data_IF_854149253824
#
_entry.id   IF_854149253824
#
_cell.length_a   1.000
_cell.length_b   1.000
_cell.length_c   1.000
_cell.angle_alpha   90.00
_cell.angle_beta   90.00
_cell.angle_gamma   90.00
#
_symmetry.space_group_name_H-M   'P 1'
#
loop_
_entity.id
_entity.type
_entity.pdbx_description
1 polymer ?
#
# COMPACT_ATOMS: atom_id res chain seq x y z
N UNK A 1 -8.65 58.31 53.81
CA UNK A 1 -8.33 58.66 55.33
C UNK A 1 -7.50 56.86 55.59
N UNK A 2 -5.66 57.06 56.59
CA UNK A 2 -5.56 56.10 56.64
C UNK A 2 -5.96 54.23 56.20
N UNK A 3 -4.34 53.89 55.64
CA UNK A 3 -3.32 53.29 56.12
C UNK A 3 -2.96 51.96 56.81
N UNK A 4 -2.15 51.15 56.50
CA UNK A 4 -1.62 50.06 57.61
C UNK A 4 -2.13 48.50 56.36
N UNK A 5 -1.30 47.51 56.05
CA UNK A 5 0.04 47.22 55.88
C UNK A 5 0.11 46.48 57.32
N UNK A 6 0.62 45.30 57.01
CA UNK A 6 1.45 44.41 56.50
C UNK A 6 1.71 43.09 57.01
N UNK A 7 2.54 42.44 56.57
CA UNK A 7 2.86 41.07 56.71
C UNK A 7 2.70 39.36 57.56
N UNK A 8 2.44 38.34 56.37
CA UNK A 8 2.61 37.30 57.42
C UNK A 8 3.92 36.52 56.77
N UNK A 9 4.56 36.27 58.17
CA UNK A 9 5.77 35.41 57.93
C UNK A 9 6.51 34.58 59.50
N UNK A 10 6.95 33.57 58.83
CA UNK A 10 7.56 32.39 59.77
C UNK A 10 5.97 31.02 60.30
N UNK A 11 6.64 30.26 60.02
CA UNK A 11 7.64 28.98 59.76
C UNK A 11 7.53 27.61 59.65
N UNK A 12 8.41 27.36 58.54
CA UNK A 12 9.35 26.39 58.40
C UNK A 12 9.56 25.70 59.68
N UNK A 13 9.34 23.93 59.53
CA UNK A 13 9.84 22.71 58.99
C UNK A 13 9.36 21.83 59.96
N UNK A 14 9.63 20.12 59.52
CA UNK A 14 10.31 19.80 58.33
C UNK A 14 9.18 18.21 57.54
N UNK A 15 9.41 17.62 56.80
CA UNK A 15 9.31 16.48 56.27
C UNK A 15 8.76 15.19 56.57
N UNK A 16 7.96 14.38 55.40
CA UNK A 16 8.02 13.16 55.19
C UNK A 16 6.61 12.72 54.49
N UNK A 17 6.60 11.63 53.92
CA UNK A 17 6.04 10.62 53.30
C UNK A 17 4.61 10.84 52.23
N UNK A 18 4.28 11.72 51.42
CA UNK A 18 3.18 11.82 50.73
C UNK A 18 3.30 12.04 49.29
N UNK A 19 4.12 12.11 48.55
CA UNK A 19 4.56 13.10 47.47
C UNK A 19 5.03 11.75 46.41
N UNK A 20 5.63 10.35 46.75
CA UNK A 20 6.30 9.43 45.97
C UNK A 20 5.27 8.27 45.10
N UNK A 21 3.72 8.70 46.19
CA UNK A 21 2.91 7.60 45.16
C UNK A 21 2.50 8.05 43.59
N UNK A 22 2.64 9.07 43.94
CA UNK A 22 2.10 10.00 42.48
C UNK A 22 3.21 9.93 41.69
N UNK A 23 4.14 9.59 41.41
CA UNK A 23 5.30 9.38 39.82
C UNK A 23 5.31 8.41 39.45
N UNK A 24 4.43 6.65 40.08
CA UNK A 24 3.93 6.05 39.45
C UNK A 24 3.40 5.92 38.31
N UNK A 25 2.03 6.50 38.36
CA UNK A 25 1.43 6.72 37.75
C UNK A 25 1.67 7.19 36.35
N UNK A 26 2.42 8.37 36.26
CA UNK A 26 3.05 9.75 35.08
C UNK A 26 3.60 7.90 33.53
N UNK A 27 4.14 7.13 34.38
CA UNK A 27 4.77 6.26 33.30
C UNK A 27 3.66 4.86 32.32
N UNK A 28 2.61 5.38 32.24
CA UNK A 28 1.92 4.89 31.73
C UNK A 28 0.92 4.96 30.31
N UNK A 29 1.36 6.73 30.16
CA UNK A 29 0.97 7.32 28.98
C UNK A 29 1.52 7.04 27.79
N UNK A 30 2.64 6.05 27.95
CA UNK A 30 3.12 5.48 26.48
C UNK A 30 3.15 4.27 25.86
N UNK A 31 2.05 3.70 26.58
CA UNK A 31 1.65 2.68 25.70
C UNK A 31 0.12 3.08 24.94
N UNK A 32 0.03 4.04 24.31
CA UNK A 32 -1.30 4.05 23.00
C UNK A 32 -0.31 4.07 21.97
N UNK A 33 0.73 3.30 21.29
CA UNK A 33 0.56 2.64 20.07
C UNK A 33 -0.74 2.19 19.52
N UNK A 34 -1.52 2.89 19.10
CA UNK A 34 -2.46 2.03 18.53
C UNK A 34 -2.14 0.41 17.31
N UNK A 35 -1.78 -0.44 17.81
CA UNK A 35 -2.02 -1.62 16.73
C UNK A 35 -3.34 -1.69 15.88
N UNK A 36 -3.34 -1.21 14.30
CA UNK A 36 -4.83 -1.18 13.69
C UNK A 36 -4.46 -0.66 12.28
N UNK A 37 -3.88 0.56 12.20
CA UNK A 37 -3.74 0.85 11.00
C UNK A 37 -3.25 0.13 9.58
N UNK A 38 -2.15 -0.63 10.23
CA UNK A 38 -1.36 -1.04 9.06
C UNK A 38 -1.81 -2.30 8.72
N UNK A 39 -2.40 -3.18 9.18
CA UNK A 39 -3.01 -4.28 8.45
C UNK A 39 -4.32 -4.11 7.72
N UNK A 40 -5.39 -3.01 7.65
CA UNK A 40 -5.88 -2.24 7.22
C UNK A 40 -5.40 -1.88 5.73
N UNK A 41 -4.38 -0.94 5.96
CA UNK A 41 -3.56 -0.78 4.57
C UNK A 41 -2.64 -1.90 3.39
N UNK A 42 -2.88 -2.78 4.17
CA UNK A 42 -1.84 -3.98 3.76
C UNK A 42 -3.17 -4.59 2.85
N UNK A 43 -4.10 -4.85 3.37
CA UNK A 43 -5.20 -5.45 2.83
C UNK A 43 -6.04 -4.78 1.77
N UNK A 44 -5.99 -3.32 1.72
CA UNK A 44 -6.09 -2.48 0.84
C UNK A 44 -5.86 -2.63 -0.59
N UNK A 45 -3.66 -2.69 -0.53
CA UNK A 45 -3.07 -2.58 -1.50
C UNK A 45 -2.50 -4.25 -2.22
N UNK A 46 -2.89 -5.11 -1.54
CA UNK A 46 -3.66 -6.71 -2.52
C UNK A 46 -4.47 -6.39 -2.77
N UNK A 47 -5.75 -6.18 -2.52
CA UNK A 47 -6.79 -5.99 -3.36
C UNK A 47 -6.54 -5.14 -4.94
N UNK A 48 -6.02 -3.76 -4.86
CA UNK A 48 -5.60 -2.62 -5.24
C UNK A 48 -4.50 -3.33 -6.98
N UNK A 49 -3.33 -4.05 -6.27
CA UNK A 49 -2.54 -4.94 -7.21
C UNK A 49 -3.22 -6.18 -7.53
N UNK A 50 -4.35 -6.96 -7.39
CA UNK A 50 -5.06 -7.79 -7.87
C UNK A 50 -6.20 -7.64 -8.97
N UNK A 51 -6.66 -6.08 -8.96
CA UNK A 51 -7.47 -5.43 -9.61
C UNK A 51 -6.57 -4.86 -11.09
N UNK A 52 -5.40 -4.49 -10.95
CA UNK A 52 -4.57 -3.88 -11.67
C UNK A 52 -3.79 -5.22 -12.74
N UNK A 53 -3.28 -6.70 -11.91
CA UNK A 53 -3.35 -7.55 -12.82
C UNK A 53 -4.57 -7.91 -13.48
N UNK A 54 -5.54 -8.07 -13.00
CA UNK A 54 -6.68 -8.43 -13.46
C UNK A 54 -6.99 -7.68 -14.99
N UNK A 55 -6.77 -6.32 -14.46
CA UNK A 55 -7.53 -5.68 -15.50
C UNK A 55 -6.00 -5.26 -16.96
N UNK A 56 -5.21 -5.57 -16.62
CA UNK A 56 -4.23 -5.90 -17.30
C UNK A 56 -4.14 -7.07 -17.87
N UNK A 57 -4.43 -8.54 -17.86
CA UNK A 57 -5.17 -9.74 -18.58
C UNK A 57 -6.19 -9.34 -19.82
N UNK A 58 -6.84 -8.48 -19.32
CA UNK A 58 -8.43 -8.09 -20.32
C UNK A 58 -7.32 -7.51 -21.40
N UNK A 59 -6.89 -6.45 -21.09
CA UNK A 59 -6.09 -5.55 -21.82
C UNK A 59 -5.00 -6.45 -22.69
N UNK A 60 -4.63 -7.25 -22.28
CA UNK A 60 -3.22 -7.95 -23.28
C UNK A 60 -4.46 -9.12 -24.50
N UNK A 61 -5.88 -9.37 -23.34
CA UNK A 61 -6.50 -10.37 -24.44
C UNK A 61 -6.70 -9.00 -25.52
N UNK A 62 -7.30 -8.04 -25.65
CA UNK A 62 -7.98 -6.75 -26.10
C UNK A 62 -6.91 -6.73 -27.08
N UNK A 63 -5.34 -6.52 -27.09
CA UNK A 63 -4.25 -6.02 -27.90
C UNK A 63 -4.43 -7.10 -28.68
N UNK A 64 -4.81 -8.32 -28.36
CA UNK A 64 -4.46 -9.86 -28.90
C UNK A 64 -5.56 -9.72 -29.81
N UNK A 65 -6.84 -9.74 -29.33
CA UNK A 65 -7.80 -9.56 -30.70
C UNK A 65 -7.40 -8.60 -31.49
N UNK A 66 -7.01 -7.25 -31.31
CA UNK A 66 -6.91 -6.34 -32.36
C UNK A 66 -5.69 -6.63 -33.32
N UNK A 67 -4.80 -7.26 -32.77
CA UNK A 67 -3.90 -7.63 -33.45
C UNK A 67 -4.47 -8.72 -35.00
N UNK A 68 -5.20 -9.70 -34.37
CA UNK A 68 -5.52 -10.65 -35.21
C UNK A 68 -6.60 -10.06 -36.26
N UNK A 69 -7.30 -9.43 -35.58
CA UNK A 69 -8.42 -8.50 -36.61
C UNK A 69 -7.74 -7.71 -37.12
N UNK A 70 -6.48 -6.91 -37.20
CA UNK A 70 -5.46 -6.14 -37.87
C UNK A 70 -5.21 -6.86 -39.02
N UNK A 71 -4.76 -8.13 -38.45
CA UNK A 71 -4.39 -9.12 -39.49
C UNK A 71 -5.24 -9.72 -40.56
N UNK A 72 -6.78 -9.93 -40.21
CA UNK A 72 -7.33 -10.48 -40.64
C UNK A 72 -7.85 -9.18 -41.91
N UNK A 73 -8.51 -8.63 -41.44
CA UNK A 73 -8.41 -7.07 -42.41
C UNK A 73 -7.24 -6.56 -43.30
N UNK A 74 -6.30 -7.13 -43.09
CA UNK A 74 -4.98 -7.43 -44.39
C UNK A 74 -5.01 -8.07 -44.96
N UNK A 75 -5.16 -9.28 -44.94
CA UNK A 75 -5.13 -10.15 -45.73
C UNK A 75 -7.03 -10.26 -46.33
N UNK A 76 -7.91 -9.83 -46.01
CA UNK A 76 -8.91 -9.72 -46.61
C UNK A 76 -8.83 -8.43 -47.61
N UNK A 77 -7.88 -7.43 -47.72
CA UNK A 77 -7.31 -6.27 -48.40
C UNK A 77 -7.91 -4.81 -47.89
N UNK A 78 -8.89 -5.36 -46.95
CA UNK A 78 -9.87 -3.98 -46.32
C UNK A 78 -8.78 -2.84 -45.58
N UNK A 79 -7.30 -3.44 -45.24
CA UNK A 79 -6.78 -2.45 -44.59
C UNK A 79 -5.68 -2.82 -45.43
N UNK A 80 -4.60 -2.02 -46.01
CA UNK A 80 -3.32 -1.79 -47.14
C UNK A 80 -2.02 -1.54 -45.99
N UNK A 81 -2.24 -1.13 -45.17
CA UNK A 81 -1.43 -0.60 -44.13
C UNK A 81 -0.79 -1.77 -43.20
N UNK A 82 0.55 -2.40 -43.43
CA UNK A 82 1.28 -3.55 -43.71
C UNK A 82 1.98 -3.00 -41.86
N UNK A 83 1.98 -1.57 -42.06
CA UNK A 83 2.47 -1.08 -40.32
C UNK A 83 1.65 -1.07 -39.36
N UNK A 84 0.62 -0.82 -39.57
CA UNK A 84 -0.53 -1.22 -38.44
C UNK A 84 -0.30 -2.62 -37.75
N UNK A 85 -0.82 -3.60 -38.54
CA UNK A 85 -0.81 -4.76 -38.30
C UNK A 85 0.62 -5.08 -37.63
N UNK A 86 1.44 -4.94 -38.29
CA UNK A 86 2.97 -4.96 -37.39
C UNK A 86 3.37 -4.06 -36.27
N UNK A 87 2.95 -3.37 -35.91
CA UNK A 87 2.85 -2.33 -34.32
C UNK A 87 1.64 -3.12 -33.61
N UNK A 88 0.29 -3.52 -34.29
CA UNK A 88 -0.58 -4.11 -33.33
C UNK A 88 -0.06 -5.32 -32.99
N UNK A 89 0.75 -6.34 -33.45
CA UNK A 89 0.97 -7.56 -33.21
C UNK A 89 2.21 -7.17 -32.48
N UNK A 90 3.44 -6.49 -32.54
CA UNK A 90 4.25 -6.00 -31.37
C UNK A 90 4.04 -5.68 -30.06
N UNK A 91 3.10 -4.64 -30.01
CA UNK A 91 2.08 -4.45 -29.24
C UNK A 91 1.74 -5.65 -28.28
N UNK A 92 0.85 -6.91 -28.91
CA UNK A 92 0.20 -7.86 -28.32
C UNK A 92 1.24 -7.98 -27.76
N UNK A 93 2.11 -8.59 -28.63
CA UNK A 93 3.55 -10.14 -28.44
C UNK A 93 4.23 -9.62 -26.96
N UNK A 94 4.88 -7.93 -27.12
CA UNK A 94 5.12 -7.44 -25.92
C UNK A 94 4.29 -7.09 -24.59
N UNK A 95 3.39 -7.19 -24.91
CA UNK A 95 2.33 -7.24 -23.85
C UNK A 95 2.04 -8.79 -22.87
N UNK A 96 2.00 -9.37 -23.80
CA UNK A 96 2.69 -11.19 -23.88
C UNK A 96 3.60 -11.53 -22.99
N UNK A 97 4.28 -11.07 -23.16
CA UNK A 97 5.52 -11.49 -22.51
C UNK A 97 5.66 -10.32 -20.98
N UNK A 98 5.18 -9.70 -21.13
CA UNK A 98 5.60 -8.96 -19.84
C UNK A 98 4.52 -9.62 -18.83
N UNK A 99 3.23 -10.51 -19.41
CA UNK A 99 1.79 -10.81 -18.68
C UNK A 99 2.82 -12.57 -17.93
N UNK A 100 3.40 -13.27 -18.86
CA UNK A 100 4.19 -14.06 -18.90
C UNK A 100 4.95 -14.09 -17.27
N UNK A 101 6.04 -12.97 -17.08
CA UNK A 101 6.69 -12.50 -16.08
C UNK A 101 5.66 -12.22 -15.33
N UNK A 102 5.00 -11.47 -14.87
CA UNK A 102 4.24 -11.29 -13.88
C UNK A 102 3.12 -12.67 -13.15
N UNK A 103 3.04 -13.58 -14.38
CA UNK A 103 2.88 -14.83 -13.90
C UNK A 103 3.68 -15.16 -13.04
N UNK A 104 4.70 -15.65 -13.37
CA UNK A 104 6.18 -16.58 -12.70
C UNK A 104 6.11 -15.85 -11.53
N UNK A 105 6.40 -14.22 -11.49
CA UNK A 105 6.76 -13.43 -10.03
C UNK A 105 5.35 -13.68 -9.20
N UNK A 106 4.19 -13.98 -9.02
CA UNK A 106 2.90 -14.42 -8.67
C UNK A 106 2.97 -15.46 -8.73
N UNK A 107 3.31 -16.56 -8.83
CA UNK A 107 3.73 -17.81 -8.76
C UNK A 107 4.93 -18.14 -7.20
N UNK A 108 5.99 -17.58 -7.91
CA UNK A 108 7.15 -17.72 -7.19
C UNK A 108 6.72 -16.84 -5.25
N UNK A 109 6.11 -15.64 -5.61
CA UNK A 109 5.06 -15.21 -4.31
C UNK A 109 4.66 -16.03 -3.60
N UNK A 110 3.98 -16.31 -4.51
CA UNK A 110 2.79 -17.42 -3.28
C UNK A 110 3.48 -18.56 -3.15
N UNK A 111 4.64 -18.99 -3.50
CA UNK A 111 5.64 -20.25 -3.12
C UNK A 111 6.43 -19.64 -1.92
N UNK A 112 6.93 -18.17 -1.46
CA UNK A 112 7.98 -17.78 -0.90
C UNK A 112 6.85 -17.63 0.72
N UNK A 113 5.94 -17.14 0.38
CA UNK A 113 5.11 -17.42 1.39
C UNK A 113 4.42 -18.38 1.94
N UNK A 114 4.34 -19.63 1.42
CA UNK A 114 4.29 -20.68 1.89
C UNK A 114 5.72 -21.18 2.62
N UNK A 115 6.48 -20.86 2.26
CA UNK A 115 7.75 -20.74 2.82
C UNK A 115 7.99 -20.29 4.27
N UNK A 116 7.54 -19.52 4.65
CA UNK A 116 7.65 -18.73 5.67
C UNK A 116 6.88 -18.92 6.95
N UNK A 117 6.14 -20.20 6.65
CA UNK A 117 4.77 -20.57 7.74
C UNK A 117 5.46 -22.25 7.84
N UNK A 118 7.04 -22.69 7.72
CA UNK A 118 7.49 -24.11 8.30
C UNK A 118 7.94 -23.70 9.75
#
# INVERSE_FOLDING_TARGET
MATGSLITGVSSGPSGTQSFRHLEQSGRILQQGTPGTSEAQKAQGESEFMSLVSDFIGDVNHMQQRSGNALKAFVAGEITDLHQVMVAGKEAGVALDLMIEIRNRVQESFQEIMRIQV
#
